data_IF_868612301136
#
_entry.id   IF_868612301136
#
_cell.length_a   1.000
_cell.length_b   1.000
_cell.length_c   1.000
_cell.angle_alpha   90.00
_cell.angle_beta   90.00
_cell.angle_gamma   90.00
#
_symmetry.space_group_name_H-M   'P 1'
#
loop_
_entity.id
_entity.type
_entity.pdbx_description
1 polymer ?
#
# COMPACT_ATOMS: atom_id res chain seq x y z
N UNK A 1 -19.03 -2.97 -9.72
CA UNK A 1 -18.49 -2.51 -10.71
C UNK A 1 -16.83 -2.19 -10.49
N UNK A 2 -16.27 -3.85 -11.41
CA UNK A 2 -14.70 -3.74 -11.10
C UNK A 2 -14.29 -2.56 -11.80
N UNK A 3 -13.10 -2.16 -11.42
CA UNK A 3 -11.67 -1.33 -11.97
C UNK A 3 -11.03 -2.19 -13.27
N UNK A 4 -11.30 -1.97 -14.59
CA UNK A 4 -10.12 -3.09 -15.08
C UNK A 4 -8.63 -1.62 -15.23
N UNK A 5 -8.00 -2.30 -15.24
CA UNK A 5 -6.44 -2.30 -15.46
C UNK A 5 -6.06 -2.91 -16.91
N UNK A 6 -5.57 -1.69 -17.17
CA UNK A 6 -4.86 -2.16 -18.85
C UNK A 6 -3.60 -2.41 -18.30
N UNK A 7 -2.88 -4.05 -19.20
CA UNK A 7 -1.85 -4.47 -19.16
C UNK A 7 -0.82 -3.35 -19.30
N UNK A 8 0.50 -3.37 -19.40
CA UNK A 8 1.87 -2.76 -20.06
C UNK A 8 1.31 -1.01 -20.12
N UNK A 9 0.91 -0.77 -18.83
CA UNK A 9 0.49 1.04 -18.50
C UNK A 9 1.19 0.81 -16.93
N UNK A 10 0.96 2.44 -17.03
CA UNK A 10 1.66 2.80 -15.45
C UNK A 10 0.62 2.76 -13.89
N UNK A 11 -0.49 2.35 -15.08
CA UNK A 11 -2.05 1.58 -13.75
C UNK A 11 -1.22 0.28 -13.23
N UNK A 12 -1.05 -0.27 -14.29
CA UNK A 12 -0.23 -1.87 -13.73
C UNK A 12 1.03 -2.24 -12.92
N UNK A 13 1.72 -0.75 -12.96
CA UNK A 13 2.77 -0.57 -11.91
C UNK A 13 2.15 -0.69 -10.10
N UNK A 14 0.70 -0.39 -9.92
CA UNK A 14 -0.38 -0.17 -8.50
C UNK A 14 -0.68 -1.79 -8.45
N UNK A 15 -0.58 -2.34 -9.41
CA UNK A 15 -1.19 -3.75 -8.52
C UNK A 15 -0.23 -4.38 -7.89
N UNK A 16 1.17 -4.19 -8.46
CA UNK A 16 1.39 -5.74 -7.30
C UNK A 16 2.49 -4.76 -6.03
N UNK A 17 2.54 -3.21 -5.54
CA UNK A 17 2.18 -3.21 -4.08
C UNK A 17 1.38 -3.09 -3.58
N UNK A 18 -0.44 -3.60 -4.28
CA UNK A 18 -1.10 -3.35 -3.19
C UNK A 18 -1.70 -5.28 -3.13
N UNK A 19 -1.35 -5.95 -4.46
CA UNK A 19 -1.27 -6.98 -3.79
C UNK A 19 -0.29 -8.07 -2.99
N UNK A 20 1.13 -7.07 -2.92
CA UNK A 20 1.93 -7.37 -2.00
C UNK A 20 1.53 -7.21 -0.51
N UNK A 21 0.57 -6.37 -0.52
CA UNK A 21 0.33 -5.68 0.84
C UNK A 21 -1.06 -6.36 1.56
N UNK A 22 -1.99 -7.01 0.46
CA UNK A 22 -2.85 -8.04 0.48
C UNK A 22 -2.27 -9.02 1.23
N UNK A 23 -0.98 -9.90 0.68
CA UNK A 23 -0.18 -11.27 0.85
C UNK A 23 -0.12 -10.84 2.65
N UNK A 24 0.65 -10.09 2.20
CA UNK A 24 0.87 -10.17 4.01
C UNK A 24 0.42 -9.65 4.86
N UNK A 25 -0.74 -9.15 4.99
CA UNK A 25 -1.99 -8.87 5.37
C UNK A 25 -2.32 -10.27 5.65
N UNK A 26 -2.56 -11.27 4.79
CA UNK A 26 -3.19 -12.53 4.73
C UNK A 26 -2.09 -13.46 5.54
N UNK A 27 -0.46 -13.35 4.81
CA UNK A 27 -0.12 -14.14 6.07
C UNK A 27 0.79 -14.02 6.88
N UNK A 28 0.58 -12.54 7.40
CA UNK A 28 1.69 -12.48 8.67
C UNK A 28 0.64 -11.16 9.37
N UNK A 29 -0.50 -11.55 9.50
CA UNK A 29 -1.43 -10.69 10.33
C UNK A 29 -1.11 -9.88 11.15
N UNK A 30 -0.33 -10.44 12.48
CA UNK A 30 0.54 -10.15 13.30
C UNK A 30 1.31 -8.70 13.18
N UNK A 31 2.36 -9.39 11.95
CA UNK A 31 3.27 -7.93 11.76
C UNK A 31 2.59 -7.28 11.21
N UNK A 32 1.81 -6.88 9.77
CA UNK A 32 1.23 -6.06 9.22
C UNK A 32 -0.02 -6.50 8.78
N UNK A 33 -1.35 -5.33 8.92
CA UNK A 33 -2.36 -5.82 8.28
C UNK A 33 -2.85 -4.11 7.55
N UNK A 34 -3.59 -4.23 6.35
CA UNK A 34 -3.85 -3.63 5.58
C UNK A 34 -5.40 -3.57 5.03
N UNK A 35 -6.24 -3.60 5.59
CA UNK A 35 -7.70 -4.42 5.51
C UNK A 35 -8.15 -3.53 3.81
N UNK A 36 -7.81 -2.10 3.61
CA UNK A 36 -8.08 -1.15 2.78
C UNK A 36 -7.25 -2.10 1.17
N UNK A 37 -6.04 -2.92 1.28
CA UNK A 37 -5.48 -3.61 -0.21
C UNK A 37 -6.54 -4.63 -0.29
N UNK A 38 -6.67 -5.53 1.04
CA UNK A 38 -7.84 -6.81 0.82
C UNK A 38 -8.96 -6.15 0.63
N UNK A 39 -9.82 -5.13 0.26
CA UNK A 39 -10.79 -4.87 -0.02
C UNK A 39 -10.66 -4.89 -1.52
N UNK A 40 -9.46 -3.55 -2.02
CA UNK A 40 -9.50 -3.30 -3.20
C UNK A 40 -8.87 -3.74 -4.34
N UNK A 41 -8.47 -5.12 -3.78
CA UNK A 41 -7.84 -6.21 -4.92
C UNK A 41 -9.30 -7.09 -5.21
N UNK A 42 -10.25 -7.23 -4.57
CA UNK A 42 -11.58 -7.76 -5.01
C UNK A 42 -12.40 -6.99 -5.75
N UNK A 43 -12.03 -5.49 -5.99
CA UNK A 43 -12.41 -4.48 -6.72
C UNK A 43 -12.19 -3.80 -8.25
N UNK A 44 -10.81 -4.84 -8.40
CA UNK A 44 -10.24 -4.87 -9.73
C UNK A 44 -9.99 -5.98 -10.04
N UNK A 45 -10.22 -5.46 -11.47
CA UNK A 45 -10.39 -6.70 -12.46
C UNK A 45 -9.17 -6.68 -13.69
N UNK A 46 -8.34 -7.25 -12.90
CA UNK A 46 -7.26 -8.47 -12.83
C UNK A 46 -6.55 -9.25 -12.69
N UNK A 47 -6.04 -9.96 -13.93
CA UNK A 47 -5.41 -11.18 -13.50
C UNK A 47 -4.24 -11.95 -12.50
N UNK A 48 -4.59 -12.15 -11.90
CA UNK A 48 -3.59 -12.27 -10.20
C UNK A 48 -2.41 -13.61 -10.50
N UNK A 49 -3.24 -14.42 -11.09
CA UNK A 49 -2.30 -15.73 -11.94
C UNK A 49 -0.95 -15.62 -11.48
N UNK A 50 -0.35 -15.18 -12.56
CA UNK A 50 0.44 -14.27 -12.72
C UNK A 50 1.39 -14.18 -11.87
N UNK A 51 1.32 -13.01 -10.68
CA UNK A 51 1.68 -12.77 -9.38
C UNK A 51 1.30 -13.53 -8.74
N UNK A 52 0.53 -14.88 -8.24
CA UNK A 52 -0.02 -15.47 -7.59
C UNK A 52 1.38 -16.67 -7.50
N UNK A 53 1.42 -17.15 -8.85
CA UNK A 53 2.64 -17.90 -9.00
C UNK A 53 3.85 -17.51 -8.53
N UNK A 54 4.19 -16.57 -8.88
CA UNK A 54 5.86 -16.31 -8.43
C UNK A 54 5.55 -15.79 -7.06
N UNK A 55 4.65 -15.75 -6.09
CA UNK A 55 4.74 -15.68 -4.70
C UNK A 55 5.13 -17.51 -3.94
N UNK A 56 5.20 -18.73 -5.30
CA UNK A 56 5.97 -19.48 -4.62
C UNK A 56 7.44 -20.02 -4.28
N UNK A 57 8.31 -18.54 -4.83
CA UNK A 57 9.41 -18.86 -4.11
C UNK A 57 9.49 -17.64 -3.05
N UNK A 58 10.43 -18.31 -2.31
CA UNK A 58 11.02 -17.24 -0.92
C UNK A 58 11.18 -15.91 -1.39
N UNK A 59 11.95 -15.55 -1.78
CA UNK A 59 12.73 -14.50 -2.76
C UNK A 59 11.44 -13.41 -3.19
N UNK A 60 10.15 -13.59 -3.57
CA UNK A 60 9.01 -13.20 -3.53
C UNK A 60 8.45 -12.81 -2.34
N UNK A 61 8.16 -13.88 -1.68
CA UNK A 61 8.00 -13.69 0.06
C UNK A 61 8.00 -12.38 0.70
N UNK A 62 9.50 -12.63 0.53
CA UNK A 62 10.47 -11.49 1.05
C UNK A 62 10.14 -9.96 0.51
N UNK A 63 10.17 -10.02 -0.68
CA UNK A 63 9.55 -9.01 -1.60
C UNK A 63 8.97 -8.20 -1.58
N UNK A 64 7.49 -8.95 -1.01
CA UNK A 64 5.85 -8.60 -0.07
C UNK A 64 6.28 -8.30 1.02
N UNK A 65 7.16 -8.84 1.54
CA UNK A 65 7.29 -8.49 2.97
C UNK A 65 7.63 -7.44 3.26
N UNK A 66 8.66 -6.45 2.41
CA UNK A 66 10.06 -5.73 2.69
C UNK A 66 8.90 -4.21 2.20
N UNK A 67 8.10 -4.36 0.57
CA UNK A 67 7.17 -3.69 0.24
C UNK A 67 5.95 -3.21 1.73
N UNK A 68 5.40 -4.43 2.29
CA UNK A 68 4.86 -3.81 3.30
C UNK A 68 4.99 -2.77 4.08
N UNK A 69 6.24 -3.65 4.67
CA UNK A 69 7.25 -3.06 5.97
C UNK A 69 7.82 -1.62 5.69
N UNK A 70 8.27 -1.22 4.36
CA UNK A 70 8.42 -0.08 3.76
C UNK A 70 7.04 1.02 4.41
N UNK A 71 5.70 0.78 4.25
CA UNK A 71 4.79 1.22 4.49
C UNK A 71 4.79 1.69 5.97
N UNK A 72 5.05 0.90 6.70
CA UNK A 72 4.57 0.71 7.47
C UNK A 72 5.80 1.63 8.41
N UNK A 73 7.02 1.46 8.13
CA UNK A 73 8.41 2.22 8.44
C UNK A 73 7.84 4.29 8.23
N UNK A 74 7.33 3.90 6.79
CA UNK A 74 6.97 5.62 6.87
C UNK A 74 5.75 5.84 7.54
N UNK A 75 4.78 5.29 7.73
CA UNK A 75 3.68 5.47 8.18
C UNK A 75 4.17 6.05 9.90
N UNK A 76 5.41 5.39 10.90
CA UNK A 76 5.62 5.27 11.62
C UNK A 76 7.14 6.62 12.19
N UNK A 77 7.73 6.86 10.88
CA UNK A 77 8.27 8.58 10.63
C UNK A 77 7.00 9.83 10.93
N UNK A 78 6.43 9.68 10.04
CA UNK A 78 5.62 10.45 9.71
C UNK A 78 4.47 10.80 11.35
N UNK A 79 4.12 9.58 11.61
CA UNK A 79 3.22 9.75 13.40
C UNK A 79 4.75 10.41 14.40
N UNK A 80 6.11 10.25 13.96
CA UNK A 80 6.46 10.67 14.98
C UNK A 80 7.00 11.95 14.83
N UNK A 81 7.35 12.49 13.64
CA UNK A 81 7.30 13.79 13.11
C UNK A 81 6.24 14.71 13.86
N UNK A 82 4.68 14.13 13.31
CA UNK A 82 3.74 14.77 14.06
C UNK A 82 3.17 14.33 15.30
N UNK A 83 3.66 14.50 15.98
CA UNK A 83 4.03 14.28 17.74
C UNK A 83 4.26 15.90 18.37
N UNK A 84 5.18 16.24 17.38
CA UNK A 84 6.04 17.57 17.99
C UNK A 84 5.30 18.77 16.89
N UNK A 85 4.75 18.33 15.58
CA UNK A 85 4.42 18.70 14.83
C UNK A 85 3.16 18.56 14.21
N UNK A 86 1.74 18.91 14.88
CA UNK A 86 0.48 18.23 14.74
C UNK A 86 -0.63 18.97 13.51
N UNK A 87 0.20 19.99 13.09
CA UNK A 87 -0.49 20.85 12.28
C UNK A 87 -0.10 20.80 10.97
N UNK A 88 1.07 20.40 11.09
CA UNK A 88 2.26 19.68 9.54
C UNK A 88 1.40 19.67 8.14
N UNK A 89 1.62 19.39 7.16
CA UNK A 89 1.28 19.61 5.98
C UNK A 89 1.64 17.93 5.65
N UNK A 90 1.33 17.20 5.69
CA UNK A 90 1.65 15.75 5.25
C UNK A 90 1.43 15.79 3.39
N UNK A 91 2.72 15.45 2.54
CA UNK A 91 2.43 15.43 1.10
C UNK A 91 3.40 14.00 0.83
N UNK A 92 1.85 13.14 -0.08
CA UNK A 92 2.34 11.83 -0.51
C UNK A 92 2.26 11.98 -2.10
N UNK A 93 3.82 12.28 -2.10
CA UNK A 93 3.91 12.08 -4.03
C UNK A 93 4.20 10.77 -4.63
N UNK A 94 3.56 10.57 -5.68
CA UNK A 94 3.19 9.59 -6.30
C UNK A 94 2.64 8.58 -5.52
N UNK A 95 1.86 8.68 -4.88
CA UNK A 95 0.73 8.20 -4.13
C UNK A 95 0.38 6.71 -4.10
N UNK A 96 -0.06 6.92 -5.72
CA UNK A 96 -1.13 5.51 -6.24
C UNK A 96 -2.12 5.12 -5.53
N UNK A 97 -2.16 4.10 -4.88
CA UNK A 97 -3.13 3.24 -3.80
C UNK A 97 -2.76 3.18 -2.59
N UNK A 98 -1.62 4.07 -2.37
CA UNK A 98 -1.44 3.90 -0.84
C UNK A 98 -2.17 4.78 0.48
N UNK A 99 -1.91 4.08 1.29
CA UNK A 99 -2.70 4.55 2.89
C UNK A 99 -2.21 5.34 3.60
N UNK A 100 -0.92 5.55 3.59
CA UNK A 100 -0.09 6.23 4.43
C UNK A 100 -0.43 7.26 5.66
N UNK A 101 -0.63 8.39 4.57
CA UNK A 101 -1.47 9.34 4.53
C UNK A 101 -2.82 9.48 5.67
N UNK A 102 -3.77 8.68 5.21
CA UNK A 102 -4.89 7.88 6.10
C UNK A 102 -4.28 7.49 7.40
N UNK A 103 -2.78 6.47 7.49
CA UNK A 103 -2.73 5.93 8.63
C UNK A 103 -1.71 6.46 9.44
N UNK A 104 -1.45 7.72 9.06
CA UNK A 104 -1.15 9.25 10.22
C UNK A 104 -1.94 10.00 10.32
N UNK A 105 -3.02 10.13 9.75
CA UNK A 105 -4.03 11.41 10.19
C UNK A 105 -4.47 11.41 11.62
N UNK A 106 -4.09 12.30 12.07
CA UNK A 106 -4.18 12.52 13.96
C UNK A 106 -5.12 13.95 13.86
N UNK A 107 -5.93 14.22 13.25
CA UNK A 107 -7.53 14.96 12.97
C UNK A 107 -6.60 16.57 13.24
N UNK A 108 -5.97 16.62 13.07
CA UNK A 108 -4.87 18.28 13.12
C UNK A 108 -4.35 18.62 11.92
N UNK A 109 -3.49 17.65 11.19
CA UNK A 109 -2.63 17.78 10.42
C UNK A 109 -3.27 17.80 8.65
N UNK A 110 -2.84 18.07 7.73
CA UNK A 110 -3.23 18.40 6.59
C UNK A 110 -2.65 16.91 5.54
N UNK A 111 -3.32 16.44 4.86
CA UNK A 111 -2.98 15.35 3.64
C UNK A 111 -3.08 15.83 2.30
N UNK A 112 -2.30 15.44 1.88
CA UNK A 112 -2.02 15.77 0.30
C UNK A 112 -1.40 14.56 -0.23
N UNK A 113 -2.28 13.87 -1.03
CA UNK A 113 -1.88 12.62 -1.60
C UNK A 113 -1.77 13.55 -3.29
N UNK A 114 -0.92 12.95 -4.18
CA UNK A 114 -0.62 13.54 -5.45
C UNK A 114 0.15 12.52 -6.23
N UNK A 115 -1.14 12.07 -7.06
CA UNK A 115 -0.47 11.37 -8.33
C UNK A 115 -1.58 11.61 -9.77
N UNK A 116 -0.70 10.95 -10.97
CA UNK A 116 -1.04 11.41 -12.11
C UNK A 116 -2.78 10.58 -12.07
#
# INVERSE_FOLDING_TARGET
MKYHIERNTVQETLVIPIYARKMCSELYPNLFRDETAVRLIDEIDYDFSALAKKLQSMMQQFGYLECAMRQSDLACEVRDYLQTHPNAAVVNLGCGLDVTGRACDNGTCKIYNIDF
#
